data_IF_819037598743
#
_entry.id   IF_819037598743
#
_cell.length_a   1.000
_cell.length_b   1.000
_cell.length_c   1.000
_cell.angle_alpha   90.00
_cell.angle_beta   90.00
_cell.angle_gamma   90.00
#
_symmetry.space_group_name_H-M   'P 1'
#
loop_
_entity.id
_entity.type
_entity.pdbx_description
1 polymer ?
#
# COMPACT_ATOMS: atom_id res chain seq x y z
N UNK A 1 -9.48 -1.20 16.12
CA UNK A 1 -9.03 0.02 15.00
C UNK A 1 -9.74 0.27 14.20
N UNK A 2 -9.66 1.59 13.90
CA UNK A 2 -10.20 2.22 12.06
C UNK A 2 -9.49 1.73 11.48
N UNK A 3 -9.61 0.64 10.04
CA UNK A 3 -8.78 0.76 9.32
C UNK A 3 -9.40 1.04 7.85
N UNK A 4 -8.33 1.81 7.08
CA UNK A 4 -8.08 2.03 5.88
C UNK A 4 -7.06 0.97 4.83
N UNK A 5 -7.97 0.17 3.73
CA UNK A 5 -7.19 -0.43 2.94
C UNK A 5 -6.96 -0.04 1.69
N UNK A 6 -6.10 1.13 1.31
CA UNK A 6 -5.60 1.51 0.28
C UNK A 6 -5.33 0.76 -0.36
N UNK A 7 -4.81 0.85 -2.10
CA UNK A 7 -4.37 0.09 -2.88
C UNK A 7 -4.46 0.28 -4.26
N UNK A 8 -2.95 0.40 -4.74
CA UNK A 8 -2.98 0.43 -6.41
C UNK A 8 -3.07 -0.64 -6.92
N UNK A 9 -3.82 -1.37 -7.70
CA UNK A 9 -3.62 -2.30 -8.38
C UNK A 9 -3.44 -2.18 -10.51
N UNK A 10 -2.73 -2.86 -11.37
CA UNK A 10 -2.74 -2.71 -12.62
C UNK A 10 -3.54 -3.95 -12.71
N UNK A 11 -2.96 -5.52 -12.08
CA UNK A 11 -3.23 -6.50 -13.42
C UNK A 11 -4.64 -7.16 -12.22
N UNK A 12 -4.79 -6.93 -11.54
CA UNK A 12 -5.80 -7.58 -10.54
C UNK A 12 -5.15 -8.23 -8.95
N UNK A 13 -3.65 -8.18 -9.34
CA UNK A 13 -2.97 -9.22 -8.05
C UNK A 13 -3.12 -8.49 -6.81
N UNK A 14 -3.10 -7.08 -7.27
CA UNK A 14 -2.31 -5.98 -5.84
C UNK A 14 -4.22 -6.20 -4.94
N UNK A 15 -5.12 -5.82 -6.47
CA UNK A 15 -6.36 -5.61 -5.54
C UNK A 15 -6.88 -7.05 -4.69
N UNK A 16 -6.91 -8.40 -5.09
CA UNK A 16 -7.13 -9.55 -4.88
C UNK A 16 -6.16 -9.74 -3.48
N UNK A 17 -4.95 -9.09 -2.90
CA UNK A 17 -4.38 -8.96 -1.99
C UNK A 17 -5.31 -8.06 -0.81
N UNK A 18 -5.41 -7.19 -1.37
CA UNK A 18 -6.73 -6.66 -0.63
C UNK A 18 -7.79 -6.97 -0.62
N UNK A 19 -8.60 -7.19 -0.95
CA UNK A 19 -9.63 -7.92 -1.05
C UNK A 19 -9.70 -8.68 0.41
N UNK A 20 -8.52 -9.45 -0.07
CA UNK A 20 -8.62 -10.99 1.11
C UNK A 20 -8.00 -10.34 2.41
N UNK A 21 -7.31 -9.56 2.56
CA UNK A 21 -7.09 -8.39 4.02
C UNK A 21 -8.20 -7.83 4.42
N UNK A 22 -9.09 -7.29 3.85
CA UNK A 22 -10.29 -6.32 3.86
C UNK A 22 -11.22 -7.71 4.93
N UNK A 23 -11.40 -8.73 3.88
CA UNK A 23 -12.42 -9.67 4.28
C UNK A 23 -11.64 -10.12 6.18
N UNK A 24 -10.49 -10.31 6.05
CA UNK A 24 -9.79 -10.61 7.30
C UNK A 24 -10.14 -9.60 8.67
N UNK A 25 -9.73 -8.60 8.55
CA UNK A 25 -9.72 -7.46 9.07
C UNK A 25 -10.73 -6.06 9.62
N UNK A 26 -11.91 -6.46 8.27
CA UNK A 26 -12.71 -5.48 8.25
C UNK A 26 -11.81 -3.80 7.85
N UNK A 27 -12.64 -2.86 7.88
CA UNK A 27 -12.58 -1.88 7.18
C UNK A 27 -12.88 -1.41 6.30
N UNK A 28 -12.66 0.13 5.71
CA UNK A 28 -13.10 0.69 4.19
C UNK A 28 -11.71 0.42 3.18
N UNK A 29 -12.41 0.12 2.14
CA UNK A 29 -11.44 -0.17 0.73
C UNK A 29 -11.30 1.03 0.14
N UNK A 30 -10.11 1.53 -0.34
CA UNK A 30 -10.21 2.21 -0.84
C UNK A 30 -9.09 2.41 -2.37
N UNK A 31 -9.20 2.22 -3.25
CA UNK A 31 -8.84 1.80 -4.69
C UNK A 31 -7.92 3.28 -5.54
N UNK A 32 -6.66 3.80 -5.33
CA UNK A 32 -6.00 4.65 -5.76
C UNK A 32 -6.16 4.41 -6.92
N UNK A 33 -6.70 5.41 -7.92
CA UNK A 33 -6.93 5.64 -9.27
C UNK A 33 -6.12 6.84 -9.91
N UNK A 34 -5.25 6.68 -10.50
CA UNK A 34 -5.19 7.95 -11.80
C UNK A 34 -5.58 8.44 -12.43
N UNK A 35 -6.06 9.96 -12.78
CA UNK A 35 -6.98 10.47 -13.12
C UNK A 35 -6.55 10.12 -15.07
N UNK A 36 -5.21 10.26 -15.53
CA UNK A 36 -5.24 9.04 -16.71
C UNK A 36 -4.64 7.79 -16.13
N UNK A 37 -5.78 6.37 -16.91
CA UNK A 37 -5.39 5.53 -16.32
C UNK A 37 -4.34 4.93 -17.08
N UNK A 38 -3.51 3.94 -16.41
CA UNK A 38 -2.17 3.31 -16.92
C UNK A 38 -2.74 2.61 -18.30
N UNK A 39 -2.37 2.48 -19.19
CA UNK A 39 -2.47 1.51 -20.67
C UNK A 39 -2.51 -0.17 -20.11
N UNK A 40 -3.07 -0.97 -20.24
CA UNK A 40 -3.66 -2.13 -19.84
C UNK A 40 -1.94 -3.23 -20.71
N UNK A 41 -1.82 -2.57 -21.83
CA UNK A 41 -0.98 -3.32 -22.11
C UNK A 41 0.49 -2.79 -21.72
N UNK A 42 1.68 -4.13 -21.14
CA UNK A 42 2.44 -4.27 -20.12
C UNK A 42 3.94 -3.23 -20.68
N UNK A 43 4.35 -3.36 -21.64
CA UNK A 43 5.23 -2.67 -22.45
C UNK A 43 5.08 -1.13 -22.66
N UNK A 44 4.02 -0.40 -22.50
CA UNK A 44 3.50 0.76 -22.75
C UNK A 44 3.14 1.25 -20.99
N UNK A 45 2.52 0.42 -20.13
CA UNK A 45 2.71 1.23 -19.08
C UNK A 45 3.96 1.01 -18.63
N UNK A 46 4.51 -0.13 -18.76
CA UNK A 46 6.29 0.06 -18.03
C UNK A 46 6.92 1.13 -18.52
N UNK A 47 6.58 1.73 -19.55
CA UNK A 47 7.31 3.10 -20.63
C UNK A 47 7.06 4.28 -19.80
N UNK A 48 5.83 4.41 -19.20
CA UNK A 48 4.94 5.46 -18.67
C UNK A 48 5.63 5.26 -17.13
N UNK A 49 5.53 4.21 -16.68
CA UNK A 49 5.95 4.21 -15.37
C UNK A 49 7.70 4.35 -15.57
N UNK A 50 8.42 4.10 -15.84
CA UNK A 50 9.65 4.52 -15.83
C UNK A 50 9.91 6.14 -16.02
N UNK A 51 9.22 6.29 -16.85
CA UNK A 51 9.61 7.93 -17.19
C UNK A 51 8.77 8.62 -15.55
N UNK A 52 7.89 8.67 -15.19
CA UNK A 52 7.20 8.88 -14.10
C UNK A 52 8.31 9.19 -12.97
N UNK A 53 8.69 7.76 -12.50
CA UNK A 53 10.12 7.34 -11.40
C UNK A 53 11.50 8.18 -11.86
N UNK A 54 11.47 8.15 -13.12
CA UNK A 54 13.21 8.83 -13.70
C UNK A 54 12.66 10.50 -13.82
N UNK A 55 11.55 11.16 -13.59
CA UNK A 55 10.99 12.24 -13.70
C UNK A 55 10.20 13.03 -12.27
N UNK A 56 10.47 11.82 -11.44
CA UNK A 56 10.27 11.99 -9.90
C UNK A 56 8.57 12.73 -9.97
N UNK A 57 7.63 11.96 -10.86
CA UNK A 57 6.51 12.91 -11.41
C UNK A 57 5.46 12.25 -9.71
N UNK A 58 4.21 13.02 -10.05
CA UNK A 58 3.35 12.79 -8.95
C UNK A 58 1.66 12.86 -10.04
N UNK A 59 1.53 11.72 -10.41
CA UNK A 59 0.63 11.75 -11.65
C UNK A 59 -0.58 11.85 -10.38
N UNK A 60 -1.88 12.88 -10.84
CA UNK A 60 -3.03 13.14 -10.59
C UNK A 60 -3.83 12.19 -10.05
N UNK A 61 -4.82 12.02 -8.99
CA UNK A 61 -5.35 10.57 -8.52
C UNK A 61 -6.69 11.32 -9.64
N UNK A 62 -7.91 10.54 -9.94
CA UNK A 62 -9.13 10.68 -10.46
C UNK A 62 -9.88 11.28 -9.03
N UNK A 63 -10.20 10.50 -8.32
CA UNK A 63 -10.48 10.53 -6.87
C UNK A 63 -9.76 10.30 -5.50
N UNK A 64 -9.67 11.31 -4.42
CA UNK A 64 -9.25 11.22 -3.48
C UNK A 64 -10.01 11.50 -2.42
N UNK A 65 -9.81 10.56 -1.13
CA UNK A 65 -10.64 10.84 -0.11
C UNK A 65 -10.09 12.15 0.64
N UNK A 66 -11.33 12.82 1.03
CA UNK A 66 -11.17 13.80 1.58
C UNK A 66 -10.83 14.37 2.89
N UNK A 67 -10.87 13.21 4.08
CA UNK A 67 -9.88 13.05 4.99
C UNK A 67 -9.97 11.56 5.82
N UNK A 68 -8.38 11.69 5.96
CA UNK A 68 -8.27 10.32 6.32
C UNK A 68 -8.02 9.75 8.15
N UNK A 69 -8.03 11.51 8.60
CA UNK A 69 -8.39 11.43 10.26
C UNK A 69 -8.71 10.52 11.01
N UNK A 70 -9.72 9.37 10.59
CA UNK A 70 -11.28 8.62 11.20
C UNK A 70 -10.42 7.48 11.37
N UNK A 71 -8.91 7.11 10.47
CA UNK A 71 -8.66 6.21 10.59
C UNK A 71 -6.82 6.27 11.23
N UNK A 72 -6.92 5.06 12.05
CA UNK A 72 -5.84 4.93 13.43
C UNK A 72 -4.79 4.17 12.14
N UNK A 73 -5.39 3.39 11.64
CA UNK A 73 -4.15 1.98 10.82
C UNK A 73 -4.47 2.08 9.72
N UNK A 74 -3.88 2.07 8.45
CA UNK A 74 -3.97 2.13 6.50
C UNK A 74 -3.47 1.34 6.79
N UNK A 75 -3.37 0.31 6.03
CA UNK A 75 -2.65 -1.05 4.99
C UNK A 75 -2.60 -0.07 3.88
N UNK A 76 -1.64 -0.57 2.94
CA UNK A 76 -1.09 0.50 1.76
C UNK A 76 -0.28 -0.55 0.79
N UNK A 77 -1.37 -0.84 -0.03
CA UNK A 77 -1.03 -2.01 -1.33
C UNK A 77 -0.07 -1.45 -2.65
N UNK A 78 0.50 -2.04 -3.71
CA UNK A 78 1.13 -1.79 -4.57
C UNK A 78 1.93 -3.14 -5.06
N UNK A 79 2.00 -2.96 -6.67
CA UNK A 79 2.47 -3.80 -7.32
C UNK A 79 4.16 -3.14 -7.46
N UNK A 80 5.12 -3.88 -7.22
CA UNK A 80 6.71 -3.28 -7.28
C UNK A 80 7.02 -2.83 -8.39
N UNK A 81 7.08 -1.77 -9.09
CA UNK A 81 7.31 -1.37 -10.04
C UNK A 81 9.02 -0.88 -9.98
N UNK A 82 9.80 -1.61 -11.13
CA UNK A 82 11.34 -0.75 -11.09
C UNK A 82 11.83 -1.28 -9.67
N UNK A 83 11.77 -1.97 -8.95
CA UNK A 83 12.04 -2.02 -7.28
C UNK A 83 11.32 -1.37 -6.10
N UNK A 84 10.59 -0.16 -6.67
CA UNK A 84 9.85 0.61 -5.97
C UNK A 84 8.49 0.54 -5.96
N UNK A 85 7.56 1.46 -5.48
CA UNK A 85 6.89 1.86 -5.13
C UNK A 85 6.09 2.54 -6.84
N UNK A 86 5.02 2.19 -7.21
CA UNK A 86 4.51 3.29 -8.29
C UNK A 86 4.36 4.50 -8.06
N UNK A 87 4.25 5.76 -8.85
CA UNK A 87 4.57 6.86 -8.01
C UNK A 87 3.05 7.55 -7.85
N UNK A 88 2.02 6.85 -8.02
CA UNK A 88 0.58 7.30 -8.31
C UNK A 88 0.30 6.67 -6.58
N UNK A 89 1.03 5.76 -5.96
CA UNK A 89 1.20 5.55 -4.52
C UNK A 89 1.65 6.96 -3.44
N UNK A 90 2.73 7.42 -4.04
CA UNK A 90 3.20 8.44 -3.81
C UNK A 90 2.68 9.73 -3.51
N UNK A 91 1.67 9.79 -4.85
CA UNK A 91 0.53 10.82 -5.04
C UNK A 91 -0.04 10.81 -3.49
N UNK A 92 -0.74 9.62 -3.64
CA UNK A 92 -1.45 9.24 -2.47
C UNK A 92 -1.01 9.53 -0.88
N UNK A 93 0.03 9.30 -0.76
CA UNK A 93 0.59 9.41 0.66
C UNK A 93 0.84 10.68 0.96
N UNK A 94 1.40 11.28 0.19
CA UNK A 94 1.72 13.00 0.23
C UNK A 94 0.91 13.65 0.64
N UNK A 95 -0.69 13.31 -0.27
CA UNK A 95 -1.69 14.39 -0.44
C UNK A 95 -2.62 14.04 1.05
N UNK A 96 -2.37 13.37 2.31
CA UNK A 96 -2.65 13.02 3.36
C UNK A 96 -1.86 13.12 4.82
N UNK A 97 -2.17 13.42 5.60
CA UNK A 97 -1.06 13.20 7.28
C UNK A 97 -1.31 12.28 7.67
N UNK A 98 -0.37 11.39 7.35
CA UNK A 98 -0.13 9.99 8.51
C UNK A 98 0.72 10.54 9.74
N UNK A 99 0.49 11.13 10.37
CA UNK A 99 1.41 11.40 11.40
C UNK A 99 0.46 10.40 12.73
N UNK A 100 1.46 10.19 13.56
CA UNK A 100 0.69 9.15 14.65
C UNK A 100 -0.16 8.14 14.07
N UNK A 101 0.11 7.84 12.81
CA UNK A 101 -0.77 6.67 11.81
C UNK A 101 -0.06 5.50 12.12
N UNK A 102 -0.47 4.26 11.78
CA UNK A 102 0.30 2.62 11.37
C UNK A 102 0.17 2.46 10.12
N UNK A 103 1.04 2.50 9.31
CA UNK A 103 1.00 1.99 8.28
C UNK A 103 1.89 0.73 8.12
N UNK A 104 1.12 0.16 7.13
CA UNK A 104 1.12 -1.51 6.75
C UNK A 104 1.39 -2.22 5.55
N UNK A 105 1.92 -2.12 4.66
CA UNK A 105 2.64 -2.15 3.57
C UNK A 105 2.15 -3.68 2.85
N UNK A 106 1.60 -3.60 1.80
CA UNK A 106 1.94 -5.16 1.01
C UNK A 106 2.05 -5.08 0.20
N UNK A 107 3.08 -5.58 -0.77
CA UNK A 107 2.89 -5.27 -2.09
C UNK A 107 3.38 -6.97 -3.01
N UNK A 108 2.77 -6.75 -4.14
CA UNK A 108 2.79 -7.90 -5.50
C UNK A 108 4.09 -7.50 -5.83
N UNK A 109 4.95 -8.97 -6.28
CA UNK A 109 6.07 -8.46 -7.32
C UNK A 109 6.33 -10.05 -7.86
N UNK A 110 7.24 -10.13 -8.79
CA UNK A 110 7.25 -11.47 -9.60
C UNK A 110 8.82 -11.96 -8.30
N UNK A 111 9.56 -11.48 -8.84
CA UNK A 111 11.12 -11.22 -7.76
C UNK A 111 11.76 -9.98 -7.06
N UNK A 112 11.32 -8.83 -7.00
CA UNK A 112 11.58 -7.59 -6.24
C UNK A 112 11.47 -8.34 -4.88
N UNK A 113 11.94 -7.91 -3.80
CA UNK A 113 11.70 -7.07 -2.36
C UNK A 113 11.38 -6.09 -2.04
N UNK A 114 10.52 -5.75 -0.96
CA UNK A 114 9.78 -4.66 -0.59
C UNK A 114 10.84 -3.37 0.29
N UNK A 115 12.41 -3.95 0.41
CA UNK A 115 13.09 -2.77 0.85
C UNK A 115 13.34 -1.41 -0.04
N UNK A 116 13.60 -1.01 -0.97
CA UNK A 116 13.07 0.08 -1.66
C UNK A 116 11.65 0.80 -1.57
N UNK A 117 10.76 0.44 -1.56
CA UNK A 117 9.79 0.94 -1.54
C UNK A 117 9.19 0.74 0.04
N UNK A 118 9.58 0.47 1.04
CA UNK A 118 9.61 1.00 2.45
C UNK A 118 10.24 1.92 2.64
N UNK A 119 11.59 2.13 2.12
CA UNK A 119 12.40 3.79 2.14
C UNK A 119 11.75 5.12 0.86
N UNK A 120 11.09 4.64 0.45
CA UNK A 120 10.18 5.39 -0.33
C UNK A 120 8.41 5.79 0.42
N UNK A 121 8.08 4.84 1.17
CA UNK A 121 6.90 5.30 1.88
C UNK A 121 7.65 6.21 2.82
N UNK A 122 8.73 5.75 3.61
CA UNK A 122 9.22 6.46 5.12
C UNK A 122 9.55 7.78 4.54
N UNK A 123 10.13 8.00 2.69
CA UNK A 123 10.27 9.55 2.91
C UNK A 123 8.72 10.29 2.48
N UNK A 124 7.81 9.58 2.08
CA UNK A 124 6.86 10.73 1.68
C UNK A 124 6.04 10.83 3.17
N UNK A 125 5.77 9.50 4.18
CA UNK A 125 5.58 9.49 5.03
C UNK A 125 6.19 9.62 6.41
N UNK A 126 7.32 10.61 6.80
CA UNK A 126 8.24 10.56 7.69
C UNK A 126 8.12 10.38 8.89
N UNK A 127 6.50 10.87 9.54
CA UNK A 127 6.20 10.89 10.89
C UNK A 127 5.03 9.48 11.38
N UNK A 128 4.98 8.83 10.42
CA UNK A 128 4.27 7.20 10.43
C UNK A 128 4.63 6.43 11.19
N UNK A 129 4.22 5.30 11.58
CA UNK A 129 5.28 4.01 12.25
C UNK A 129 4.61 2.76 11.18
N UNK A 130 6.17 2.97 10.28
CA UNK A 130 5.45 1.70 9.55
C UNK A 130 5.83 0.06 10.17
N UNK A 131 5.36 -0.64 9.88
CA UNK A 131 5.41 -1.75 10.48
C UNK A 131 5.81 -3.20 9.53
N UNK A 132 5.88 -3.98 9.74
CA UNK A 132 6.37 -5.40 8.66
C UNK A 132 5.68 -5.93 7.70
N UNK A 133 5.98 -5.21 6.51
CA UNK A 133 5.38 -5.44 5.16
C UNK A 133 5.45 -7.03 5.00
N UNK A 134 4.31 -7.10 4.05
CA UNK A 134 4.65 -8.30 2.84
C UNK A 134 4.70 -7.98 2.10
N UNK A 135 5.68 -9.37 1.53
CA UNK A 135 5.98 -9.37 -0.06
C UNK A 135 5.10 -10.89 -0.69
N UNK A 136 4.05 -10.45 -1.65
CA UNK A 136 3.36 -11.40 -2.42
C UNK A 136 4.16 -11.55 -4.15
N UNK A 137 5.17 -12.65 -3.64
CA UNK A 137 5.75 -13.29 -5.00
C UNK A 137 5.40 -14.21 -5.50
N UNK A 138 4.80 -14.00 -7.07
CA UNK A 138 4.60 -14.68 -7.91
C UNK A 138 3.88 -16.37 -7.57
N UNK A 139 2.77 -15.50 -6.03
CA UNK A 139 1.56 -16.92 -6.09
C UNK A 139 0.69 -16.85 -6.50
N UNK A 140 0.14 -18.21 -6.49
CA UNK A 140 -1.54 -18.77 -7.01
C UNK A 140 -2.78 -17.99 -5.64
N UNK A 141 -3.87 -17.70 -5.90
CA UNK A 141 -4.62 -17.46 -4.74
C UNK A 141 -4.90 -18.06 -3.41
N UNK A 142 -4.65 -19.71 -3.48
CA UNK A 142 -4.46 -20.47 -2.11
C UNK A 142 -3.38 -19.92 -0.90
N UNK A 143 -2.05 -20.23 -1.70
CA UNK A 143 -1.31 -19.65 -1.18
C UNK A 143 -0.89 -17.77 -0.71
N UNK A 144 -1.74 -17.30 -1.47
CA UNK A 144 -1.90 -15.90 -1.15
C UNK A 144 -2.79 -15.89 0.52
N UNK A 145 -3.69 -16.41 0.47
CA UNK A 145 -4.84 -16.63 1.55
C UNK A 145 -3.71 -16.94 2.91
N UNK A 146 -3.44 -17.95 2.29
CA UNK A 146 -2.52 -18.59 3.62
C UNK A 146 -1.29 -17.40 4.31
N UNK A 147 -0.62 -17.10 3.51
CA UNK A 147 0.49 -16.06 3.62
C UNK A 147 0.05 -14.61 4.41
N UNK A 148 -1.20 -14.44 3.50
CA UNK A 148 -2.02 -12.95 4.39
C UNK A 148 -2.15 -13.22 5.59
N UNK A 149 -3.03 -14.63 5.92
CA UNK A 149 -3.42 -15.07 7.21
C UNK A 149 -2.53 -15.00 8.31
N UNK A 150 -1.02 -15.47 7.67
CA UNK A 150 -0.03 -16.33 8.85
C UNK A 150 0.79 -14.47 8.90
N UNK A 151 0.93 -14.01 7.99
CA UNK A 151 1.03 -11.99 8.40
C UNK A 151 0.59 -11.54 9.13
N UNK A 152 -1.00 -11.59 8.97
CA UNK A 152 -1.64 -10.87 9.71
C UNK A 152 -1.50 -11.04 11.65
N UNK A 153 -1.74 -11.91 11.21
CA UNK A 153 -1.42 -13.16 13.22
C UNK A 153 -0.04 -11.85 13.56
N UNK A 154 1.08 -11.81 13.14
CA UNK A 154 1.83 -11.23 13.84
C UNK A 154 1.77 -9.33 13.56
N UNK A 155 1.45 -8.70 12.47
CA UNK A 155 1.14 -7.69 12.51
C UNK A 155 0.07 -7.00 13.44
N UNK A 156 -1.26 -8.23 13.74
CA UNK A 156 -2.16 -7.48 14.64
C UNK A 156 -1.36 -7.00 16.35
N UNK A 157 -0.74 -7.95 16.49
CA UNK A 157 0.29 -7.70 18.29
C UNK A 157 0.63 -6.44 17.66
N UNK A 158 1.46 -5.98 16.63
CA UNK A 158 1.91 -4.62 16.23
C UNK A 158 1.29 -4.08 16.63
N UNK A 159 0.33 -4.14 15.77
CA UNK A 159 -0.54 -2.65 15.73
C UNK A 159 -1.36 -2.41 17.11
N UNK A 160 -1.63 -3.60 17.88
CA UNK A 160 -2.18 -3.47 19.34
C UNK A 160 -1.23 -2.54 19.99
N UNK A 161 0.46 -2.97 20.00
CA UNK A 161 1.56 -2.41 20.73
C UNK A 161 1.32 -0.45 20.95
N UNK A 162 1.19 -0.33 19.01
CA UNK A 162 1.29 0.98 18.82
C UNK A 162 0.36 1.85 19.35
N UNK A 163 -1.33 0.97 19.14
CA UNK A 163 -2.31 1.60 19.67
C UNK A 163 -2.48 1.93 21.04
N UNK A 164 -1.84 1.03 21.99
CA UNK A 164 -1.58 1.42 23.42
C UNK A 164 -0.44 2.51 23.82
N UNK A 165 0.23 2.67 23.19
CA UNK A 165 1.56 3.39 23.13
C UNK A 165 0.84 5.00 23.27
N UNK A 166 -0.34 5.03 21.57
CA UNK A 166 -0.96 6.45 21.68
C UNK A 166 -2.31 6.72 22.65
N UNK A 167 -2.92 5.67 23.20
CA UNK A 167 -3.84 5.83 24.58
C UNK A 167 -2.79 5.89 25.63
N UNK A 168 -1.91 6.11 26.13
CA UNK A 168 -1.17 6.17 27.12
C UNK A 168 -0.27 7.84 27.24
N UNK A 169 -0.46 8.70 26.34
CA UNK A 169 0.26 9.75 26.06
C UNK A 169 -1.20 11.33 25.86
#
# INVERSE_FOLDING_TARGET
PKILIAYFSHTGNTELAAWQIQAAVGGQLFAIQTEVPYPQDKSECGKIAKQELAGNERPPLAVDLADISQYDTIFIGYPVWYGTTPMAVRTFLEAHDFSGKVLVPFCTSKKSGIEKSLDAIATSCPQADIIKGLVLQDIGTGKMQRLISSWLEGVRGEIDTFGKKRTAQ
#
